data_IF_834009297509
#
_entry.id   IF_834009297509
#
_cell.length_a   1.000
_cell.length_b   1.000
_cell.length_c   1.000
_cell.angle_alpha   90.00
_cell.angle_beta   90.00
_cell.angle_gamma   90.00
#
_symmetry.space_group_name_H-M   'P 1'
#
loop_
_entity.id
_entity.type
_entity.pdbx_description
1 polymer ?
#
# COMPACT_ATOMS: atom_id res chain seq x y z
N UNK A 1 -12.58 -5.50 -10.69
CA UNK A 1 -11.27 -4.81 -11.00
C UNK A 1 -10.03 -4.81 -9.89
N UNK A 2 -9.75 -5.33 -9.17
CA UNK A 2 -9.92 -5.69 -7.63
C UNK A 2 -7.90 -5.10 -7.38
N UNK A 3 -8.27 -4.96 -5.84
CA UNK A 3 -6.81 -4.38 -5.15
C UNK A 3 -5.60 -4.59 -6.02
N UNK A 4 -5.88 -6.06 -6.40
CA UNK A 4 -4.61 -6.69 -7.68
C UNK A 4 -3.94 -6.27 -8.62
N UNK A 5 -4.87 -5.09 -9.00
CA UNK A 5 -4.25 -4.56 -10.09
C UNK A 5 -3.41 -2.67 -9.18
N UNK A 6 -3.84 -2.80 -8.43
CA UNK A 6 -3.33 -1.61 -7.70
C UNK A 6 -1.76 -2.03 -6.42
N UNK A 7 -1.75 -3.29 -6.40
CA UNK A 7 -0.56 -3.68 -5.67
C UNK A 7 0.88 -3.94 -6.97
N UNK A 8 0.23 -4.58 -8.22
CA UNK A 8 0.92 -4.73 -9.17
C UNK A 8 1.43 -3.48 -10.26
N UNK A 9 0.20 -2.78 -9.92
CA UNK A 9 1.24 -1.08 -10.23
C UNK A 9 1.92 -0.76 -9.24
N UNK A 10 1.53 -0.96 -7.58
CA UNK A 10 2.47 -0.62 -6.86
C UNK A 10 3.96 -1.23 -6.86
N UNK A 11 3.89 -2.33 -7.12
CA UNK A 11 5.32 -3.11 -7.27
C UNK A 11 5.79 -3.37 -8.44
N UNK A 12 5.42 -2.52 -9.37
CA UNK A 12 5.62 -2.33 -11.31
C UNK A 12 6.74 -0.49 -10.51
N UNK A 13 6.16 0.22 -9.68
CA UNK A 13 6.03 1.28 -9.44
C UNK A 13 7.35 1.81 -8.88
N UNK A 14 7.35 0.51 -7.54
CA UNK A 14 8.93 0.19 -6.43
C UNK A 14 9.75 -0.40 -7.71
N UNK A 15 10.11 -0.92 -8.37
CA UNK A 15 10.81 -2.17 -9.47
C UNK A 15 11.82 -1.04 -10.27
N UNK A 16 10.67 0.02 -11.51
CA UNK A 16 11.07 1.14 -12.36
C UNK A 16 11.44 2.08 -11.87
N UNK A 17 12.00 1.81 -10.42
CA UNK A 17 12.83 3.27 -9.73
C UNK A 17 14.38 3.61 -10.63
N UNK A 18 14.08 3.66 -11.71
CA UNK A 18 15.21 4.81 -12.78
C UNK A 18 14.67 5.99 -13.68
N UNK A 19 13.34 5.84 -13.84
CA UNK A 19 13.32 6.98 -14.90
C UNK A 19 13.52 8.85 -14.65
N UNK A 20 12.73 8.87 -13.62
CA UNK A 20 12.63 10.19 -12.69
C UNK A 20 12.62 10.52 -11.37
N UNK A 21 14.14 10.99 -11.38
CA UNK A 21 14.20 11.17 -9.54
C UNK A 21 13.12 11.48 -8.59
N UNK A 22 12.67 12.68 -8.99
CA UNK A 22 11.65 13.82 -8.00
C UNK A 22 10.13 13.21 -7.87
N UNK A 23 9.51 12.87 -9.20
CA UNK A 23 8.13 12.50 -9.31
C UNK A 23 7.95 10.88 -8.71
N UNK A 24 9.45 10.16 -8.46
CA UNK A 24 8.87 8.94 -7.79
C UNK A 24 8.72 8.98 -6.44
N UNK A 25 9.36 10.22 -5.31
CA UNK A 25 9.10 10.20 -3.88
C UNK A 25 7.75 10.94 -4.29
N UNK A 26 7.01 11.68 -4.53
CA UNK A 26 5.94 12.46 -4.71
C UNK A 26 4.44 11.01 -4.93
N UNK A 27 5.19 10.33 -5.96
CA UNK A 27 4.05 9.25 -6.18
C UNK A 27 3.95 8.33 -4.98
N UNK A 28 4.88 7.71 -4.62
CA UNK A 28 4.98 7.15 -3.74
C UNK A 28 4.34 7.75 -2.68
N UNK A 29 4.56 8.74 -2.05
CA UNK A 29 4.10 9.75 -1.32
C UNK A 29 2.35 9.36 -1.30
N UNK A 30 1.75 9.83 -2.30
CA UNK A 30 0.16 9.53 -2.69
C UNK A 30 -0.36 8.14 -2.57
N UNK A 31 0.90 7.03 -2.89
CA UNK A 31 0.33 5.72 -2.85
C UNK A 31 0.41 5.15 -1.62
N UNK A 32 1.42 5.65 -0.65
CA UNK A 32 1.46 5.43 1.21
C UNK A 32 0.04 5.85 1.93
N UNK A 33 -0.51 7.02 1.11
CA UNK A 33 -1.76 7.38 1.72
C UNK A 33 -2.75 7.06 1.54
N UNK A 34 -2.98 6.41 -0.06
CA UNK A 34 -3.76 5.63 -0.56
C UNK A 34 -4.05 4.17 0.10
N UNK A 35 -3.25 3.77 0.34
CA UNK A 35 -2.98 2.33 1.57
C UNK A 35 -3.37 2.86 2.52
N UNK A 36 -3.26 3.84 3.15
CA UNK A 36 -3.49 4.32 4.82
C UNK A 36 -5.16 4.03 4.27
N UNK A 37 -5.50 5.01 3.26
CA UNK A 37 -6.84 5.32 3.76
C UNK A 37 -7.91 3.87 3.57
N UNK A 38 -7.06 2.87 2.47
CA UNK A 38 -8.12 1.80 2.45
C UNK A 38 -7.37 1.02 3.79
N UNK A 39 -6.32 0.86 4.80
CA UNK A 39 -5.92 0.04 5.64
C UNK A 39 -7.28 0.61 6.79
N UNK A 40 -7.67 1.81 6.99
CA UNK A 40 -8.82 2.46 7.51
C UNK A 40 -9.91 2.16 7.67
N UNK A 41 -10.51 2.01 6.09
CA UNK A 41 -11.97 1.96 5.37
C UNK A 41 -11.69 0.10 5.92
N UNK A 42 -10.90 -0.82 5.46
CA UNK A 42 -10.79 -2.35 5.79
C UNK A 42 -11.47 -2.72 7.27
N UNK A 43 -10.31 -1.69 8.12
CA UNK A 43 -10.60 -2.20 9.71
C UNK A 43 -11.61 -1.60 9.95
N UNK A 44 -12.51 -0.95 9.57
CA UNK A 44 -13.20 -0.08 10.05
C UNK A 44 -14.45 -1.34 9.67
N UNK A 45 -14.60 -1.99 8.14
CA UNK A 45 -15.38 -2.78 7.77
C UNK A 45 -15.12 -4.49 8.63
N UNK A 46 -13.99 -4.63 8.72
CA UNK A 46 -13.51 -5.79 10.18
C UNK A 46 -14.30 -5.05 11.60
N UNK A 47 -14.35 -4.43 12.03
CA UNK A 47 -14.96 -4.20 12.66
C UNK A 47 -16.65 -3.87 13.08
N UNK A 48 -17.26 -3.70 11.81
CA UNK A 48 -18.45 -3.84 11.56
C UNK A 48 -19.08 -5.16 10.86
N UNK A 49 -18.44 -6.17 10.80
CA UNK A 49 -18.68 -7.73 9.97
C UNK A 49 -18.32 -8.51 11.67
N UNK A 50 -20.08 -8.67 11.63
CA UNK A 50 -20.30 -9.63 12.27
C UNK A 50 -19.93 -11.49 12.01
N UNK A 51 -19.95 -11.93 10.71
CA UNK A 51 -19.76 -12.75 9.98
C UNK A 51 -17.85 -13.40 10.39
N UNK A 52 -17.82 -13.86 11.50
CA UNK A 52 -16.35 -14.63 11.38
C UNK A 52 -15.61 -14.90 10.06
N UNK A 53 -16.39 -15.46 8.63
CA UNK A 53 -15.59 -16.32 7.89
C UNK A 53 -15.04 -14.83 6.68
N UNK A 54 -16.20 -13.36 6.66
CA UNK A 54 -16.01 -12.44 5.97
C UNK A 54 -14.59 -12.06 6.99
N UNK A 55 -14.70 -11.93 8.29
CA UNK A 55 -13.82 -11.08 8.93
C UNK A 55 -12.29 -11.97 8.71
N UNK A 56 -12.60 -12.76 8.78
CA UNK A 56 -11.29 -13.72 8.44
C UNK A 56 -10.56 -13.34 7.39
N UNK A 57 -11.22 -13.25 6.17
CA UNK A 57 -10.95 -13.16 4.55
C UNK A 57 -10.47 -11.14 4.65
N UNK A 58 -11.19 -9.97 5.71
CA UNK A 58 -10.94 -9.25 5.64
C UNK A 58 -9.47 -8.62 6.27
N UNK A 59 -9.64 -9.63 7.47
CA UNK A 59 -7.93 -9.43 8.60
C UNK A 59 -7.25 -10.26 7.47
N UNK A 60 -7.09 -10.80 6.76
CA UNK A 60 -5.71 -11.06 5.65
C UNK A 60 -5.62 -10.05 4.60
N UNK A 61 -6.67 -9.44 4.07
CA UNK A 61 -6.92 -8.50 3.25
C UNK A 61 -5.99 -7.15 4.10
N UNK A 62 -6.59 -6.97 5.05
CA UNK A 62 -5.78 -6.42 5.57
C UNK A 62 -4.42 -6.31 6.51
N UNK A 63 -3.91 -7.44 6.36
CA UNK A 63 -2.53 -7.49 6.75
C UNK A 63 -1.86 -7.37 5.08
N UNK A 64 -2.03 -8.17 4.21
CA UNK A 64 -1.82 -7.64 3.12
C UNK A 64 -1.52 -6.47 2.80
N UNK A 65 -2.32 -5.42 3.20
CA UNK A 65 -2.52 -4.14 2.71
C UNK A 65 -1.15 -3.58 3.87
N UNK A 66 -1.29 -3.95 5.06
CA UNK A 66 -0.37 -3.36 6.51
C UNK A 66 1.34 -4.09 5.82
N UNK A 67 1.32 -4.91 5.19
CA UNK A 67 2.99 -5.69 4.74
C UNK A 67 2.99 -4.77 3.46
N UNK A 68 2.81 -4.30 2.25
CA UNK A 68 2.70 -3.56 1.38
C UNK A 68 2.86 -2.21 1.79
N UNK A 69 2.25 -1.43 2.71
CA UNK A 69 2.40 -0.14 3.27
C UNK A 69 4.21 -0.39 4.11
N UNK A 70 4.73 -0.94 4.96
CA UNK A 70 5.81 -1.33 5.29
C UNK A 70 6.68 -1.49 4.25
N UNK A 71 6.38 -2.23 3.13
CA UNK A 71 7.45 -1.68 2.22
C UNK A 71 7.30 -0.37 1.25
N UNK A 72 6.46 -0.32 1.28
CA UNK A 72 6.12 1.09 0.47
C UNK A 72 7.24 2.15 1.09
N UNK A 73 7.16 1.93 2.56
CA UNK A 73 7.02 3.02 3.82
C UNK A 73 8.98 2.88 3.55
N UNK A 74 9.58 1.30 3.88
CA UNK A 74 10.72 1.18 3.86
C UNK A 74 11.70 1.16 2.38
N UNK A 75 10.68 1.30 1.37
CA UNK A 75 11.14 1.99 -0.01
C UNK A 75 11.48 3.43 -0.81
N UNK A 76 10.34 4.17 0.72
CA UNK A 76 10.77 5.28 0.88
C UNK A 76 11.74 5.76 1.08
N UNK A 77 12.31 5.41 2.45
CA UNK A 77 13.01 5.49 3.54
C UNK A 77 14.49 5.35 2.23
N UNK A 78 14.84 4.36 1.87
CA UNK A 78 16.08 3.77 0.82
C UNK A 78 15.86 5.14 -0.22
N UNK A 79 14.45 5.54 -0.82
CA UNK A 79 14.68 6.69 -1.82
C UNK A 79 15.16 8.35 -1.49
N UNK A 80 14.76 8.47 -0.13
CA UNK A 80 15.01 9.55 1.32
C UNK A 80 16.51 9.77 0.53
N UNK A 81 17.32 8.94 0.43
CA UNK A 81 19.02 9.29 0.07
C UNK A 81 18.94 10.02 -1.15
N UNK A 82 18.42 9.29 -1.95
CA UNK A 82 17.94 9.43 -3.22
C UNK A 82 17.39 10.87 -4.43
N UNK A 83 16.25 11.32 -3.37
CA UNK A 83 15.66 12.28 -3.42
C UNK A 83 15.50 13.65 -3.43
N UNK A 84 17.22 13.99 -3.59
CA UNK A 84 17.55 15.14 -3.74
C UNK A 84 17.98 15.65 -5.29
#
# INVERSE_FOLDING_TARGET
MGIEKLLDNLKDYLDKGEKKKKAHCDRIDELLVKLEEKELKLQQKVSDETNEAKKKRLNTELKIIAVQRKKGIARREELSGKCK
#
